data_IF_142467168952
#
_entry.id   IF_142467168952
#
_cell.length_a   1.000
_cell.length_b   1.000
_cell.length_c   1.000
_cell.angle_alpha   90.00
_cell.angle_beta   90.00
_cell.angle_gamma   90.00
#
_symmetry.space_group_name_H-M   'P 1'
#
loop_
_entity.id
_entity.type
_entity.pdbx_description
1 polymer ?
#
# COMPACT_ATOMS: atom_id res chain seq x y z
N UNK A 1 62.96 -49.43 186.20
CA UNK A 1 63.07 -48.63 185.24
C UNK A 1 62.90 -49.37 183.77
N UNK A 2 62.41 -49.24 183.00
CA UNK A 2 62.80 -50.14 181.59
C UNK A 2 61.59 -49.91 180.36
N UNK A 3 60.75 -48.79 181.06
CA UNK A 3 59.96 -48.85 179.47
C UNK A 3 60.25 -47.71 178.77
N UNK A 4 60.92 -47.24 178.30
CA UNK A 4 61.34 -46.24 177.36
C UNK A 4 60.66 -45.92 175.80
N UNK A 5 59.47 -44.94 175.79
CA UNK A 5 58.87 -45.20 174.55
C UNK A 5 59.81 -44.77 173.13
N UNK A 6 60.34 -45.36 171.90
CA UNK A 6 61.41 -45.10 171.04
C UNK A 6 60.70 -44.08 170.02
N UNK A 7 59.14 -44.31 169.55
CA UNK A 7 58.70 -43.80 168.85
C UNK A 7 57.01 -43.51 169.28
N UNK A 8 56.64 -42.63 168.88
CA UNK A 8 55.34 -42.22 168.53
C UNK A 8 54.94 -42.00 167.21
N UNK A 9 54.07 -43.34 166.40
CA UNK A 9 53.72 -43.24 164.83
C UNK A 9 52.31 -42.60 164.90
N UNK A 10 51.79 -41.29 164.72
CA UNK A 10 50.37 -41.33 164.94
C UNK A 10 50.05 -41.60 163.44
N UNK A 11 48.49 -42.63 163.67
CA UNK A 11 48.27 -43.31 162.86
C UNK A 11 47.30 -42.98 161.72
N UNK A 12 46.38 -41.87 162.96
CA UNK A 12 45.20 -41.24 161.95
C UNK A 12 45.08 -39.76 162.82
N UNK A 13 44.55 -39.15 162.35
CA UNK A 13 43.79 -37.45 163.17
C UNK A 13 42.64 -37.43 162.22
N UNK A 14 41.63 -37.95 163.06
CA UNK A 14 40.54 -37.38 162.77
C UNK A 14 40.31 -36.02 163.62
N UNK A 15 39.61 -35.07 162.93
CA UNK A 15 38.72 -33.99 163.43
C UNK A 15 37.20 -33.57 162.92
N UNK A 16 36.62 -33.33 164.84
CA UNK A 16 35.18 -33.40 164.49
C UNK A 16 34.50 -32.17 163.94
N UNK A 17 34.97 -31.10 164.31
CA UNK A 17 35.08 -29.81 163.48
C UNK A 17 35.02 -29.71 161.64
N UNK A 18 36.01 -30.59 160.97
CA UNK A 18 36.08 -30.55 159.71
C UNK A 18 36.87 -30.05 158.71
N UNK A 19 37.86 -28.86 160.00
CA UNK A 19 38.97 -28.30 159.44
C UNK A 19 39.52 -28.69 158.32
N UNK A 20 40.23 -29.71 158.53
CA UNK A 20 40.96 -30.84 157.56
C UNK A 20 40.35 -30.82 156.39
N UNK A 21 38.97 -30.93 156.51
CA UNK A 21 38.15 -31.24 154.79
C UNK A 21 38.37 -30.33 154.32
N UNK A 22 37.77 -29.23 154.92
CA UNK A 22 37.57 -27.46 154.58
C UNK A 22 38.74 -26.88 153.33
N UNK A 23 39.64 -27.44 154.40
CA UNK A 23 41.46 -26.99 153.96
C UNK A 23 41.80 -27.58 152.40
N UNK A 24 41.11 -29.31 152.35
CA UNK A 24 41.68 -29.81 151.16
C UNK A 24 40.47 -29.37 149.55
N UNK A 25 39.54 -28.84 150.11
CA UNK A 25 38.14 -28.21 149.23
C UNK A 25 38.84 -27.14 148.71
N UNK A 26 39.51 -26.18 149.49
CA UNK A 26 39.50 -24.88 148.90
C UNK A 26 40.70 -24.90 148.01
N UNK A 27 41.62 -26.09 147.71
CA UNK A 27 42.58 -26.36 147.04
C UNK A 27 42.32 -27.27 145.91
N UNK A 28 41.02 -28.09 146.09
CA UNK A 28 41.03 -29.13 144.96
C UNK A 28 39.98 -28.25 144.60
N UNK A 29 39.45 -27.46 144.87
CA UNK A 29 38.51 -26.25 143.75
C UNK A 29 39.55 -25.19 142.88
N UNK A 30 40.45 -24.85 143.22
CA UNK A 30 42.17 -24.11 142.62
C UNK A 30 42.03 -24.82 142.33
N UNK A 31 42.43 -26.26 142.14
CA UNK A 31 43.27 -27.57 141.14
C UNK A 31 42.62 -27.56 139.87
N UNK A 32 40.89 -27.72 140.29
CA UNK A 32 39.96 -27.46 139.28
C UNK A 32 39.67 -26.39 138.19
N UNK A 33 39.84 -25.06 138.94
CA UNK A 33 39.91 -23.96 138.57
C UNK A 33 40.71 -24.00 137.32
N UNK A 34 42.05 -23.73 138.05
CA UNK A 34 43.32 -23.85 137.16
C UNK A 34 43.47 -24.79 135.50
N UNK A 35 43.23 -26.05 136.48
CA UNK A 35 42.62 -27.25 135.18
C UNK A 35 41.53 -27.04 134.49
N UNK A 36 40.67 -26.42 134.64
CA UNK A 36 39.76 -25.84 133.59
C UNK A 36 39.98 -24.75 132.39
N UNK A 37 40.93 -23.66 133.12
CA UNK A 37 41.37 -22.55 132.57
C UNK A 37 42.34 -22.87 131.45
N UNK A 38 43.36 -23.70 131.91
CA UNK A 38 44.65 -24.51 131.38
C UNK A 38 43.71 -25.46 129.87
N UNK A 39 42.75 -25.90 130.42
CA UNK A 39 41.75 -26.38 129.25
C UNK A 39 41.65 -25.84 128.30
N UNK A 40 40.79 -24.75 128.54
CA UNK A 40 40.03 -23.03 128.09
C UNK A 40 40.95 -22.22 127.31
N UNK A 41 42.19 -22.49 127.37
CA UNK A 41 43.57 -21.60 126.76
C UNK A 41 43.98 -22.60 125.65
N UNK A 42 43.97 -23.96 126.18
CA UNK A 42 44.64 -25.02 125.10
C UNK A 42 43.39 -24.85 124.12
N UNK A 43 42.70 -25.42 124.35
CA UNK A 43 41.52 -25.43 123.21
C UNK A 43 41.34 -24.12 122.54
N UNK A 44 40.94 -22.81 123.25
CA UNK A 44 41.39 -21.54 122.32
C UNK A 44 42.35 -21.53 121.40
N UNK A 45 44.01 -21.62 121.74
CA UNK A 45 45.36 -21.79 121.07
C UNK A 45 45.55 -22.79 119.57
N UNK A 46 44.27 -23.73 120.13
CA UNK A 46 44.36 -24.64 119.40
C UNK A 46 43.35 -24.68 118.20
N UNK A 47 42.31 -23.72 118.81
CA UNK A 47 41.05 -23.61 117.69
C UNK A 47 41.83 -22.18 116.63
N UNK A 48 42.79 -21.16 117.58
CA UNK A 48 43.13 -20.10 116.48
C UNK A 48 44.21 -20.70 115.50
N UNK A 49 45.39 -21.87 116.15
CA UNK A 49 46.00 -22.47 115.09
C UNK A 49 45.03 -23.25 114.07
N UNK A 50 44.06 -23.77 113.71
CA UNK A 50 43.37 -24.27 113.12
C UNK A 50 42.36 -23.56 112.54
N UNK A 51 41.96 -22.75 113.00
CA UNK A 51 41.77 -21.34 111.65
C UNK A 51 42.35 -20.64 111.40
N UNK A 52 43.47 -20.43 111.60
CA UNK A 52 44.90 -20.02 110.44
C UNK A 52 45.50 -20.66 109.60
N UNK A 53 45.37 -22.24 109.78
CA UNK A 53 45.55 -22.88 109.06
C UNK A 53 44.61 -23.30 108.01
N UNK A 54 43.61 -23.17 108.20
CA UNK A 54 42.67 -23.29 107.47
C UNK A 54 41.60 -22.30 106.68
N UNK A 55 42.41 -20.49 106.99
CA UNK A 55 42.59 -19.74 106.16
C UNK A 55 43.63 -19.81 105.17
N UNK A 56 44.53 -20.62 105.99
CA UNK A 56 45.76 -20.44 104.73
C UNK A 56 46.01 -21.49 103.65
N UNK A 57 45.31 -22.76 103.77
CA UNK A 57 44.59 -23.52 103.19
C UNK A 57 43.32 -23.28 101.82
N UNK A 58 42.69 -22.54 102.72
CA UNK A 58 41.48 -21.71 101.34
C UNK A 58 41.88 -20.69 100.93
N UNK A 59 42.50 -19.48 101.56
CA UNK A 59 43.60 -19.36 100.01
C UNK A 59 44.48 -19.41 99.28
N UNK A 60 45.34 -20.57 99.29
CA UNK A 60 46.00 -21.36 98.48
C UNK A 60 44.64 -22.01 97.63
N UNK A 61 43.40 -22.66 97.87
CA UNK A 61 43.02 -23.21 97.23
C UNK A 61 42.33 -22.07 96.13
N UNK A 62 41.68 -21.15 97.13
CA UNK A 62 41.45 -19.83 95.79
C UNK A 62 42.11 -19.15 94.98
N UNK A 63 43.22 -18.97 95.30
CA UNK A 63 44.64 -18.67 94.22
C UNK A 63 44.61 -19.36 92.88
N UNK A 64 44.59 -21.20 93.41
CA UNK A 64 44.78 -21.83 92.63
C UNK A 64 43.21 -22.02 91.89
N UNK A 65 42.24 -21.99 92.14
CA UNK A 65 41.10 -21.89 91.63
C UNK A 65 41.09 -20.96 90.31
N UNK A 66 41.61 -19.75 91.25
CA UNK A 66 41.34 -18.22 90.64
C UNK A 66 42.43 -18.80 88.98
N UNK A 67 43.37 -18.61 89.48
CA UNK A 67 44.51 -18.87 87.84
C UNK A 67 44.01 -19.83 87.18
N UNK A 68 43.08 -21.16 87.76
CA UNK A 68 42.81 -21.93 86.67
C UNK A 68 41.61 -21.50 86.00
N UNK A 69 41.06 -20.68 86.69
CA UNK A 69 39.69 -20.04 86.00
C UNK A 69 40.28 -18.49 84.75
N UNK A 70 40.85 -18.39 85.50
CA UNK A 70 42.03 -17.48 84.35
C UNK A 70 42.56 -17.98 83.34
N UNK A 71 42.80 -19.04 83.50
CA UNK A 71 43.70 -19.45 82.25
C UNK A 71 42.66 -20.12 81.40
N UNK A 72 41.34 -20.60 82.37
CA UNK A 72 40.29 -21.32 81.07
C UNK A 72 39.65 -19.92 80.59
N UNK A 73 39.48 -19.13 80.82
CA UNK A 73 39.04 -17.98 80.19
C UNK A 73 39.15 -17.46 79.19
N UNK A 74 41.10 -17.26 79.45
CA UNK A 74 42.16 -16.75 78.53
C UNK A 74 42.34 -17.79 76.99
N UNK A 75 42.14 -19.25 77.39
CA UNK A 75 42.28 -19.84 76.35
C UNK A 75 40.97 -19.82 75.41
N UNK A 76 39.72 -20.14 76.19
CA UNK A 76 38.13 -19.86 75.23
C UNK A 76 38.23 -18.54 74.96
N UNK A 77 38.92 -17.34 74.84
CA UNK A 77 38.93 -16.00 74.51
C UNK A 77 39.90 -16.53 73.14
N UNK A 78 41.08 -16.77 73.08
CA UNK A 78 41.75 -17.36 72.06
C UNK A 78 41.11 -18.14 71.34
N UNK A 79 41.00 -19.25 71.87
CA UNK A 79 39.87 -20.37 71.32
C UNK A 79 38.85 -19.47 70.37
N UNK A 80 37.88 -18.50 70.62
CA UNK A 80 37.08 -17.72 70.11
C UNK A 80 37.27 -16.76 68.87
N UNK A 81 38.76 -15.94 69.35
CA UNK A 81 39.15 -15.74 68.42
C UNK A 81 39.85 -15.92 67.32
N UNK A 82 40.45 -17.37 67.50
CA UNK A 82 40.76 -18.28 65.93
C UNK A 82 39.58 -18.87 65.18
N UNK A 83 38.61 -19.40 66.24
CA UNK A 83 37.19 -19.64 65.63
C UNK A 83 36.82 -18.63 64.65
N UNK A 84 36.55 -17.43 64.91
CA UNK A 84 36.07 -16.21 64.47
C UNK A 84 37.05 -16.09 63.17
N UNK A 85 38.48 -16.06 63.41
CA UNK A 85 39.10 -15.69 62.59
C UNK A 85 39.22 -16.74 60.91
N UNK A 86 39.15 -18.05 61.74
CA UNK A 86 38.75 -19.16 60.51
C UNK A 86 37.45 -19.36 60.07
N UNK A 87 36.41 -18.72 60.84
CA UNK A 87 35.55 -18.62 60.12
C UNK A 87 34.92 -17.60 58.86
N UNK A 88 35.37 -16.53 59.39
CA UNK A 88 36.15 -15.93 58.50
C UNK A 88 36.59 -15.57 56.82
N UNK A 89 37.71 -16.27 57.25
CA UNK A 89 38.23 -16.80 56.47
C UNK A 89 37.62 -18.09 55.36
N UNK A 90 37.13 -18.74 56.26
CA UNK A 90 35.57 -19.61 55.69
C UNK A 90 34.95 -19.12 54.71
N UNK A 91 33.88 -18.20 54.75
CA UNK A 91 33.22 -17.31 54.58
C UNK A 91 33.64 -16.52 53.34
N UNK A 92 35.06 -16.09 53.39
CA UNK A 92 35.96 -15.32 52.45
C UNK A 92 35.81 -16.26 51.24
N UNK A 93 36.46 -17.62 51.62
CA UNK A 93 36.73 -18.07 50.49
C UNK A 93 35.31 -18.95 49.75
N UNK A 94 34.13 -19.25 50.08
CA UNK A 94 32.97 -19.41 49.95
C UNK A 94 32.41 -18.46 48.96
N UNK A 95 32.74 -17.24 49.12
CA UNK A 95 32.06 -16.26 49.02
C UNK A 95 32.90 -15.85 47.63
N UNK A 96 34.14 -16.17 47.84
CA UNK A 96 35.22 -16.13 46.70
C UNK A 96 34.62 -17.40 45.80
N UNK A 97 34.52 -18.77 45.81
CA UNK A 97 34.29 -19.82 45.55
C UNK A 97 33.05 -19.71 44.35
N UNK A 98 31.81 -19.14 44.97
CA UNK A 98 30.62 -18.72 44.43
C UNK A 98 30.53 -17.51 43.77
N UNK A 99 31.42 -16.51 43.84
CA UNK A 99 31.37 -15.38 42.87
C UNK A 99 32.41 -16.16 41.44
N UNK A 100 33.57 -16.52 41.85
CA UNK A 100 34.19 -17.24 40.46
C UNK A 100 33.13 -18.01 40.01
N UNK A 101 32.37 -19.15 40.38
CA UNK A 101 31.53 -19.72 39.50
C UNK A 101 30.49 -18.95 39.29
N UNK A 102 29.85 -17.78 39.18
CA UNK A 102 28.98 -17.05 38.76
C UNK A 102 29.67 -16.33 37.67
N UNK A 103 30.55 -15.58 37.87
CA UNK A 103 31.53 -15.66 36.64
C UNK A 103 31.94 -16.56 35.34
N UNK A 104 32.04 -17.61 35.63
CA UNK A 104 32.36 -18.40 35.62
C UNK A 104 30.90 -18.90 34.00
N UNK A 105 29.65 -18.80 35.15
CA UNK A 105 28.54 -18.97 34.58
C UNK A 105 28.29 -18.22 33.54
N UNK A 106 28.40 -16.77 33.72
CA UNK A 106 28.40 -15.59 33.15
C UNK A 106 28.94 -15.80 31.75
N UNK A 107 30.52 -16.36 31.66
CA UNK A 107 30.67 -15.89 30.47
C UNK A 107 30.67 -17.00 29.52
N UNK A 108 30.40 -18.26 30.47
CA UNK A 108 29.37 -19.57 29.48
C UNK A 108 27.94 -18.71 28.61
N UNK A 109 27.42 -18.07 29.81
CA UNK A 109 25.76 -17.78 28.89
C UNK A 109 26.43 -17.16 27.64
N UNK A 110 27.48 -15.74 27.78
CA UNK A 110 27.97 -14.89 26.59
C UNK A 110 28.12 -15.85 25.74
N UNK A 111 29.52 -16.46 25.74
CA UNK A 111 29.33 -17.54 24.80
C UNK A 111 28.60 -18.17 23.90
N UNK A 112 27.50 -18.82 24.87
CA UNK A 112 26.57 -19.25 23.93
C UNK A 112 25.54 -18.97 23.46
N UNK A 113 24.98 -17.05 24.03
CA UNK A 113 25.03 -16.31 23.15
C UNK A 113 25.31 -15.50 21.82
N UNK A 114 26.56 -15.88 21.94
CA UNK A 114 27.31 -15.63 20.41
C UNK A 114 27.40 -16.75 19.67
N UNK A 115 27.34 -18.41 20.12
CA UNK A 115 27.05 -19.16 19.57
C UNK A 115 25.65 -19.01 18.66
N UNK A 116 24.29 -18.56 19.22
CA UNK A 116 23.33 -18.07 18.93
C UNK A 116 22.68 -17.17 17.81
N UNK A 117 23.92 -16.26 18.01
CA UNK A 117 24.07 -15.10 17.06
C UNK A 117 24.53 -15.91 15.63
N UNK A 118 25.42 -16.30 15.85
CA UNK A 118 26.24 -16.94 14.41
C UNK A 118 25.30 -18.13 14.19
N UNK A 119 24.75 -19.00 14.65
CA UNK A 119 23.26 -19.83 14.33
C UNK A 119 22.59 -19.15 13.61
N UNK A 120 22.10 -17.81 13.92
CA UNK A 120 20.90 -16.98 13.95
C UNK A 120 21.20 -16.15 12.28
N UNK A 121 22.64 -15.93 12.63
CA UNK A 121 22.95 -14.86 10.78
C UNK A 121 23.12 -16.32 9.96
N UNK A 122 24.04 -17.29 10.30
CA UNK A 122 24.27 -17.92 9.42
C UNK A 122 22.82 -18.64 8.31
N UNK A 123 21.64 -18.94 9.62
CA UNK A 123 20.35 -19.41 9.18
C UNK A 123 19.23 -17.98 8.41
N UNK A 124 19.69 -16.82 8.68
CA UNK A 124 19.72 -15.63 8.05
C UNK A 124 19.83 -15.50 6.00
N UNK A 125 21.38 -16.17 6.26
CA UNK A 125 21.90 -16.05 5.29
C UNK A 125 21.65 -17.28 3.99
N UNK A 126 20.88 -18.15 4.90
CA UNK A 126 20.37 -19.52 4.14
C UNK A 126 19.31 -18.77 3.58
N UNK A 127 18.28 -18.39 4.55
CA UNK A 127 16.99 -18.08 3.93
C UNK A 127 17.32 -16.82 2.80
N UNK A 128 18.04 -16.17 2.96
CA UNK A 128 18.18 -14.90 1.68
C UNK A 128 19.02 -15.54 0.44
N UNK A 129 19.29 -16.73 0.52
CA UNK A 129 20.28 -17.24 -0.46
C UNK A 129 18.92 -18.27 -1.27
N UNK A 130 18.12 -19.11 -0.14
CA UNK A 130 16.90 -19.74 -0.59
C UNK A 130 15.90 -18.56 -1.50
N UNK A 131 15.65 -17.01 -1.11
CA UNK A 131 14.74 -16.26 -1.10
C UNK A 131 15.61 -16.38 -2.76
N UNK A 132 16.67 -15.79 -2.68
CA UNK A 132 17.00 -15.41 -4.07
C UNK A 132 17.27 -16.29 -5.30
N UNK A 133 17.37 -17.63 -4.92
CA UNK A 133 17.05 -18.66 -5.59
C UNK A 133 15.75 -18.94 -6.14
N UNK A 134 14.57 -18.89 -4.94
CA UNK A 134 12.90 -18.49 -6.16
C UNK A 134 13.03 -17.75 -6.39
N UNK A 135 13.30 -16.01 -5.91
CA UNK A 135 13.03 -14.90 -6.59
C UNK A 135 13.27 -15.31 -8.43
N UNK A 136 14.60 -16.08 -8.79
CA UNK A 136 15.17 -16.35 -9.96
C UNK A 136 14.21 -17.30 -10.56
N UNK A 137 14.15 -18.56 -10.12
CA UNK A 137 13.05 -19.18 -10.27
C UNK A 137 11.85 -18.90 -10.67
N UNK A 138 10.94 -17.94 -9.82
CA UNK A 138 10.05 -17.64 -10.15
C UNK A 138 10.07 -16.41 -11.44
N UNK A 139 11.28 -15.89 -11.56
CA UNK A 139 11.86 -14.54 -12.71
C UNK A 139 11.39 -15.19 -13.90
N UNK A 140 12.17 -16.49 -14.43
CA UNK A 140 12.35 -17.61 -15.20
C UNK A 140 11.07 -17.77 -15.67
N UNK A 141 10.58 -18.75 -14.86
CA UNK A 141 8.99 -19.57 -14.76
C UNK A 141 7.76 -18.92 -15.34
N UNK A 142 7.70 -17.77 -14.34
CA UNK A 142 6.34 -16.40 -14.37
C UNK A 142 7.03 -15.33 -15.14
N UNK A 143 8.11 -14.31 -14.65
CA UNK A 143 7.70 -13.11 -15.57
C UNK A 143 8.48 -13.10 -16.90
N UNK A 144 9.46 -13.84 -16.99
CA UNK A 144 9.88 -14.01 -18.63
C UNK A 144 9.08 -14.71 -19.87
N UNK A 145 8.18 -15.43 -19.26
CA UNK A 145 7.02 -16.09 -20.39
C UNK A 145 5.94 -14.98 -20.44
N UNK A 146 5.76 -14.45 -19.12
CA UNK A 146 4.62 -13.25 -19.30
C UNK A 146 5.24 -11.92 -19.85
N UNK A 147 6.75 -11.89 -19.79
CA UNK A 147 6.96 -10.85 -21.22
C UNK A 147 7.25 -10.83 -22.19
N UNK A 148 6.99 -12.42 -22.55
CA UNK A 148 7.48 -12.99 -23.70
C UNK A 148 5.99 -12.77 -24.42
N UNK A 149 4.66 -13.29 -24.02
CA UNK A 149 3.57 -13.01 -24.21
C UNK A 149 3.09 -11.53 -24.30
N UNK A 150 3.30 -10.93 -23.58
CA UNK A 150 3.05 -9.52 -23.74
C UNK A 150 3.81 -8.89 -24.84
N UNK A 151 4.94 -9.22 -24.97
CA UNK A 151 5.37 -8.51 -26.54
C UNK A 151 4.80 -9.28 -27.46
N UNK A 152 4.54 -10.29 -27.21
CA UNK A 152 3.79 -11.49 -28.89
C UNK A 152 2.49 -10.54 -29.00
N UNK A 153 1.63 -9.77 -28.10
CA UNK A 153 0.48 -9.56 -27.97
C UNK A 153 0.49 -7.58 -28.48
N UNK A 154 1.39 -7.03 -27.86
CA UNK A 154 1.96 -6.12 -28.63
C UNK A 154 2.48 -5.84 -30.35
N UNK A 155 2.82 -7.25 -30.53
CA UNK A 155 3.37 -7.15 -31.83
C UNK A 155 2.15 -7.47 -32.74
N UNK A 156 1.61 -8.31 -32.10
CA UNK A 156 0.28 -8.98 -33.00
C UNK A 156 -0.99 -7.82 -33.06
N UNK A 157 -1.31 -6.59 -31.95
CA UNK A 157 -1.95 -5.17 -32.24
C UNK A 157 -1.45 -4.75 -32.88
N UNK A 158 0.32 -4.17 -32.86
CA UNK A 158 1.06 -3.24 -33.73
C UNK A 158 0.79 -4.13 -35.42
N UNK A 159 0.72 -5.28 -35.69
CA UNK A 159 0.38 -5.83 -36.73
C UNK A 159 -1.24 -5.57 -37.49
N UNK A 160 -1.98 -5.66 -36.23
CA UNK A 160 -3.18 -5.66 -37.07
C UNK A 160 -3.83 -4.23 -37.09
N UNK A 161 -3.22 -3.42 -36.49
CA UNK A 161 -3.39 -1.70 -36.27
C UNK A 161 -2.61 -1.40 -37.91
N UNK A 162 -1.59 -1.65 -38.39
CA UNK A 162 -0.81 -1.89 -39.43
C UNK A 162 -1.98 -2.17 -40.91
N UNK A 163 -2.41 -3.51 -40.83
CA UNK A 163 -3.10 -3.97 -41.22
C UNK A 163 -4.55 -2.95 -41.69
N UNK A 164 -5.22 -2.75 -40.30
CA UNK A 164 -6.56 -1.82 -40.62
C UNK A 164 -5.74 -0.88 -41.32
N UNK A 165 -4.96 -0.08 -41.43
CA UNK A 165 -4.30 1.04 -41.83
C UNK A 165 -4.53 0.66 -43.15
N UNK A 166 -3.65 -0.04 -43.70
CA UNK A 166 -3.10 -0.17 -45.23
C UNK A 166 -4.55 -0.75 -45.64
N UNK A 167 -5.61 -1.62 -45.33
CA UNK A 167 -6.47 -2.19 -45.68
C UNK A 167 -7.90 -0.46 -45.80
N UNK A 168 -7.66 0.38 -44.79
CA UNK A 168 -8.16 1.26 -44.93
C UNK A 168 -7.80 2.62 -45.98
N UNK A 169 -6.62 2.93 -46.15
CA UNK A 169 -5.51 3.31 -47.26
C UNK A 169 -5.75 2.84 -48.78
N UNK A 170 -5.97 1.53 -49.09
CA UNK A 170 -6.21 0.61 -49.81
C UNK A 170 -8.02 1.07 -50.62
N UNK A 171 -8.65 0.81 -49.20
CA UNK A 171 -10.09 1.03 -50.15
C UNK A 171 -10.34 2.47 -50.11
N UNK A 172 -9.33 3.77 -49.50
CA UNK A 172 -9.65 5.07 -49.72
C UNK A 172 -9.24 5.68 -51.38
N UNK A 173 -8.13 4.84 -51.42
CA UNK A 173 -7.13 4.79 -53.08
C UNK A 173 -8.26 4.05 -54.06
N UNK A 174 -8.84 2.66 -53.48
CA UNK A 174 -9.62 2.32 -54.44
C UNK A 174 -10.84 2.94 -55.03
N UNK A 175 -11.20 4.04 -53.92
CA UNK A 175 -13.09 4.50 -54.07
C UNK A 175 -12.51 5.73 -55.00
N UNK A 176 -11.43 6.64 -54.69
CA UNK A 176 -10.45 7.35 -55.28
C UNK A 176 -10.01 7.29 -56.93
N UNK A 177 -9.43 6.20 -57.13
CA UNK A 177 -9.50 5.79 -58.88
C UNK A 177 -10.78 5.52 -59.14
N UNK A 178 -11.95 4.86 -58.54
CA UNK A 178 -13.12 4.59 -59.27
C UNK A 178 -13.74 6.01 -59.10
N UNK A 179 -13.48 6.83 -58.18
CA UNK A 179 -14.16 8.25 -58.46
C UNK A 179 -13.61 9.50 -59.72
N UNK A 180 -12.46 9.17 -59.59
CA UNK A 180 -11.79 9.78 -60.61
C UNK A 180 -11.84 9.43 -62.27
N UNK A 181 -12.05 7.65 -62.13
CA UNK A 181 -12.95 6.76 -63.08
C UNK A 181 -14.37 7.10 -63.89
N UNK A 182 -15.10 7.63 -62.80
CA UNK A 182 -16.33 7.82 -63.13
C UNK A 182 -16.30 9.48 -63.45
N UNK A 183 -15.77 10.54 -63.12
CA UNK A 183 -15.54 11.53 -63.26
C UNK A 183 -14.93 11.38 -64.79
N UNK A 184 -14.51 10.86 -65.18
CA UNK A 184 -13.59 11.12 -66.27
C UNK A 184 -14.38 10.50 -67.54
N UNK A 185 -15.35 9.30 -66.68
CA UNK A 185 -16.33 8.75 -67.86
C UNK A 185 -17.81 9.96 -67.97
N UNK A 186 -18.44 10.62 -66.81
CA UNK A 186 -19.23 11.29 -67.04
C UNK A 186 -18.71 12.67 -67.80
N UNK A 187 -17.18 13.20 -67.72
CA UNK A 187 -16.76 14.28 -68.20
C UNK A 187 -16.82 13.80 -69.77
N UNK A 188 -16.38 12.61 -70.05
CA UNK A 188 -16.18 11.99 -71.73
C UNK A 188 -17.87 12.35 -72.40
N UNK A 189 -19.03 11.64 -71.31
CA UNK A 189 -20.03 11.53 -72.18
C UNK A 189 -20.78 12.83 -72.24
N UNK A 190 -20.17 13.72 -71.14
CA UNK A 190 -21.06 15.75 -71.60
C UNK A 190 -20.29 16.53 -72.31
N UNK A 191 -19.13 15.60 -72.96
CA UNK A 191 -18.09 16.35 -73.64
C UNK A 191 -19.04 16.12 -75.57
N UNK A 192 -19.07 14.48 -74.92
CA UNK A 192 -19.37 13.42 -76.65
C UNK A 192 -20.80 13.97 -76.62
N UNK A 193 -22.00 14.42 -75.53
CA UNK A 193 -23.31 15.24 -75.81
C UNK A 193 -23.10 16.35 -76.12
N UNK A 194 -22.21 17.23 -75.95
CA UNK A 194 -22.43 18.44 -75.55
C UNK A 194 -21.77 19.00 -77.53
N UNK A 195 -20.74 18.14 -78.02
CA UNK A 195 -20.68 17.74 -79.22
C UNK A 195 -21.56 17.15 -80.44
N UNK A 196 -22.65 16.25 -80.01
CA UNK A 196 -23.83 15.97 -80.55
C UNK A 196 -24.87 17.27 -80.18
N UNK A 197 -24.93 17.93 -79.37
CA UNK A 197 -25.87 18.90 -79.39
C UNK A 197 -25.54 20.36 -80.27
N UNK A 198 -23.94 20.47 -80.40
CA UNK A 198 -23.85 21.43 -81.37
C UNK A 198 -24.16 21.17 -82.55
N UNK A 199 -23.44 19.45 -82.82
CA UNK A 199 -23.88 19.20 -84.13
C UNK A 199 -25.41 19.08 -84.61
N UNK A 200 -26.07 19.10 -83.95
CA UNK A 200 -27.57 18.90 -83.75
C UNK A 200 -27.96 20.45 -84.19
N UNK A 201 -27.45 21.16 -83.67
CA UNK A 201 -27.54 22.85 -83.51
C UNK A 201 -26.91 23.74 -84.92
N UNK A 202 -26.43 22.85 -85.26
CA UNK A 202 -25.43 23.40 -86.52
C UNK A 202 -26.50 22.88 -87.72
N UNK A 203 -26.61 21.62 -87.98
CA UNK A 203 -27.91 20.70 -88.28
C UNK A 203 -29.15 21.45 -88.62
N UNK A 204 -30.08 21.77 -87.45
CA UNK A 204 -30.92 22.77 -87.57
C UNK A 204 -31.00 24.34 -87.59
N UNK A 205 -29.60 24.01 -87.80
CA UNK A 205 -29.34 25.99 -88.74
C UNK A 205 -29.70 25.69 -90.54
N UNK A 206 -28.73 24.80 -91.08
CA UNK A 206 -29.20 24.38 -92.16
C UNK A 206 -30.22 24.05 -92.46
N UNK A 207 -31.48 23.03 -91.81
CA UNK A 207 -32.78 22.56 -91.86
C UNK A 207 -33.46 23.56 -91.76
N UNK A 208 -33.24 25.17 -91.24
CA UNK A 208 -34.35 26.21 -91.02
C UNK A 208 -35.36 26.48 -91.74
N UNK A 209 -35.24 26.01 -93.52
CA UNK A 209 -36.33 26.74 -93.92
C UNK A 209 -37.59 25.44 -94.31
N UNK A 210 -36.79 24.03 -93.67
CA UNK A 210 -37.42 23.23 -94.04
C UNK A 210 -38.41 22.43 -92.13
N UNK A 211 -37.77 22.46 -91.35
CA UNK A 211 -37.87 22.24 -89.97
C UNK A 211 -39.03 23.27 -89.55
N UNK A 212 -39.32 24.31 -89.73
CA UNK A 212 -40.34 25.44 -89.65
C UNK A 212 -41.61 24.93 -90.31
N UNK A 213 -41.50 24.47 -91.44
CA UNK A 213 -42.55 23.75 -92.05
C UNK A 213 -43.11 22.19 -91.54
N UNK A 214 -42.05 21.46 -91.49
CA UNK A 214 -42.38 20.31 -90.95
C UNK A 214 -43.21 20.10 -89.46
N UNK A 215 -42.47 21.19 -88.48
CA UNK A 215 -42.74 21.45 -86.91
C UNK A 215 -44.33 22.04 -87.07
N UNK A 216 -44.80 23.08 -88.28
CA UNK A 216 -46.19 23.49 -88.58
C UNK A 216 -46.97 22.27 -88.87
N UNK A 217 -46.72 21.32 -89.92
CA UNK A 217 -47.58 20.46 -89.96
C UNK A 217 -48.08 19.58 -89.33
N UNK A 218 -47.19 19.27 -88.07
CA UNK A 218 -47.07 18.35 -86.99
C UNK A 218 -48.46 18.93 -86.18
N UNK A 219 -47.76 20.54 -85.82
CA UNK A 219 -48.90 20.99 -84.58
C UNK A 219 -50.13 21.76 -85.53
N UNK A 220 -50.05 21.89 -86.33
CA UNK A 220 -51.47 22.14 -86.93
C UNK A 220 -52.83 21.59 -86.92
N UNK A 221 -52.76 19.92 -87.28
CA UNK A 221 -53.73 19.14 -86.58
C UNK A 221 -54.01 19.23 -85.18
N UNK A 222 -53.14 19.08 -84.19
CA UNK A 222 -53.60 19.71 -82.64
C UNK A 222 -53.68 20.71 -82.16
N UNK A 223 -53.89 21.51 -82.84
CA UNK A 223 -54.33 23.01 -82.52
C UNK A 223 -55.59 23.19 -82.96
N UNK A 224 -55.75 22.40 -84.42
CA UNK A 224 -57.38 22.34 -84.92
C UNK A 224 -57.82 21.81 -83.98
N UNK A 225 -57.45 20.10 -83.72
CA UNK A 225 -58.01 19.32 -82.72
C UNK A 225 -59.03 19.75 -81.57
N UNK A 226 -58.09 20.50 -81.46
CA UNK A 226 -58.50 21.80 -79.43
C UNK A 226 -59.27 22.96 -80.02
N UNK A 227 -59.12 23.50 -81.22
CA UNK A 227 -59.49 24.42 -81.51
C UNK A 227 -60.87 24.07 -81.99
N UNK A 228 -61.54 23.04 -82.87
CA UNK A 228 -62.40 22.02 -83.55
C UNK A 228 -63.39 21.53 -81.74
N UNK A 229 -62.55 20.89 -80.70
CA UNK A 229 -63.56 20.01 -79.24
C UNK A 229 -64.58 21.12 -78.90
N UNK A 230 -64.56 22.41 -78.56
CA UNK A 230 -65.52 22.97 -78.48
C UNK A 230 -67.04 23.14 -79.36
N UNK A 231 -66.83 23.14 -80.45
CA UNK A 231 -68.04 23.16 -81.17
C UNK A 231 -68.40 22.21 -81.60
N UNK A 232 -67.59 20.37 -81.93
CA UNK A 232 -68.31 19.47 -81.34
C UNK A 232 -69.08 18.87 -80.57
N UNK A 233 -68.88 19.93 -79.44
CA UNK A 233 -70.29 19.67 -78.23
C UNK A 233 -71.58 20.20 -78.05
N UNK A 234 -71.68 21.19 -79.43
CA UNK A 234 -72.94 21.92 -78.97
C UNK A 234 -74.26 21.19 -79.99
N UNK A 235 -74.59 20.06 -79.37
CA UNK A 235 -75.75 19.88 -79.75
C UNK A 235 -76.90 20.12 -80.67
N UNK A 236 -76.61 21.52 -80.32
CA UNK A 236 -78.17 22.46 -80.37
C UNK A 236 -77.88 24.07 -80.56
N UNK A 237 -77.59 24.33 -81.57
CA UNK A 237 -77.13 26.01 -81.22
C UNK A 237 -78.96 26.68 -81.88
N UNK A 238 -79.69 27.42 -80.70
CA UNK A 238 -80.74 28.08 -81.04
C UNK A 238 -80.28 29.78 -80.89
N UNK A 239 -80.68 30.55 -82.15
CA UNK A 239 -80.13 31.75 -82.55
C UNK A 239 -81.95 31.92 -82.66
N UNK A 240 -81.71 33.21 -81.21
CA UNK A 240 -82.65 34.06 -81.32
C UNK A 240 -82.97 35.32 -81.68
N UNK A 241 -83.26 35.30 -83.40
CA UNK A 241 -83.25 36.70 -83.99
C UNK A 241 -84.12 37.45 -83.39
N UNK A 242 -83.78 38.50 -82.85
CA UNK A 242 -84.61 39.96 -82.94
C UNK A 242 -84.36 40.82 -83.86
N UNK A 243 -85.22 40.65 -84.98
CA UNK A 243 -84.91 41.66 -85.98
C UNK A 243 -84.63 42.54 -86.57
N UNK A 244 -84.24 41.95 -88.02
CA UNK A 244 -83.70 43.21 -88.85
C UNK A 244 -81.94 43.39 -88.95
N UNK A 245 -81.29 42.26 -90.02
CA UNK A 245 -79.91 42.73 -89.78
C UNK A 245 -79.31 41.05 -90.40
N UNK A 246 -78.77 40.95 -91.30
CA UNK A 246 -78.15 39.51 -91.71
C UNK A 246 -77.89 38.43 -90.67
N UNK A 247 -78.05 37.22 -90.41
CA UNK A 247 -78.35 35.77 -89.64
C UNK A 247 -77.45 35.00 -90.16
N UNK A 248 -76.37 34.30 -90.09
CA UNK A 248 -75.77 33.01 -90.79
C UNK A 248 -74.41 33.37 -90.11
N UNK A 249 -73.36 32.56 -90.71
CA UNK A 249 -72.10 32.04 -90.07
C UNK A 249 -71.16 33.39 -90.23
N UNK A 250 -71.18 34.45 -91.13
CA UNK A 250 -70.16 35.74 -90.98
C UNK A 250 -70.15 36.25 -89.63
N UNK A 251 -71.53 36.08 -88.61
CA UNK A 251 -71.32 36.68 -87.03
C UNK A 251 -70.83 35.56 -86.47
N UNK A 252 -70.41 33.70 -86.81
CA UNK A 252 -69.98 33.36 -85.92
C UNK A 252 -68.12 32.99 -86.64
N UNK A 253 -67.68 33.42 -87.85
CA UNK A 253 -66.92 33.40 -88.52
C UNK A 253 -65.80 35.30 -87.75
N UNK A 254 -66.88 35.95 -87.38
CA UNK A 254 -66.94 37.22 -87.36
C UNK A 254 -65.98 37.24 -86.11
N UNK A 255 -66.63 36.99 -84.58
CA UNK A 255 -66.33 36.12 -83.33
C UNK A 255 -65.13 35.09 -83.20
N UNK A 256 -64.95 34.58 -84.14
CA UNK A 256 -63.90 33.48 -84.47
C UNK A 256 -63.00 34.47 -84.68
N UNK A 257 -63.01 35.39 -85.44
CA UNK A 257 -61.78 35.94 -86.32
C UNK A 257 -61.26 36.87 -84.76
N UNK A 258 -62.23 37.44 -84.18
CA UNK A 258 -61.84 38.29 -83.09
C UNK A 258 -61.35 37.69 -82.07
N UNK A 259 -61.72 36.44 -81.96
CA UNK A 259 -61.24 35.65 -81.02
C UNK A 259 -59.70 35.04 -81.11
N UNK A 260 -59.31 34.84 -82.67
CA UNK A 260 -58.16 34.66 -83.60
C UNK A 260 -57.23 35.62 -83.20
N UNK A 261 -57.63 37.14 -83.29
CA UNK A 261 -56.46 38.43 -83.07
C UNK A 261 -56.70 38.69 -81.64
N UNK A 262 -57.64 38.61 -80.91
CA UNK A 262 -57.30 38.68 -79.24
C UNK A 262 -56.47 37.51 -78.74
N UNK A 263 -56.39 36.55 -79.17
CA UNK A 263 -55.72 34.77 -78.54
C UNK A 263 -54.33 35.40 -79.59
N UNK A 264 -54.06 35.58 -80.51
CA UNK A 264 -52.80 36.28 -80.71
C UNK A 264 -52.56 37.25 -80.21
N UNK A 265 -52.87 38.72 -80.23
CA UNK A 265 -52.74 39.37 -79.07
C UNK A 265 -52.01 39.17 -78.20
N UNK A 266 -52.74 38.29 -77.25
CA UNK A 266 -52.25 37.89 -75.68
C UNK A 266 -51.15 37.01 -76.00
N UNK A 267 -50.80 36.33 -77.25
CA UNK A 267 -49.70 35.29 -77.47
C UNK A 267 -48.59 36.21 -78.03
N UNK A 268 -48.67 37.51 -78.20
CA UNK A 268 -47.50 38.32 -78.99
C UNK A 268 -47.20 39.23 -76.82
N UNK A 269 -48.14 39.05 -76.42
CA UNK A 269 -48.20 40.35 -75.45
C UNK A 269 -47.19 38.64 -74.26
N UNK A 270 -47.05 37.78 -74.04
CA UNK A 270 -46.70 36.51 -73.67
C UNK A 270 -45.65 36.04 -73.73
N UNK A 271 -45.22 36.23 -75.19
CA UNK A 271 -43.72 35.19 -76.03
C UNK A 271 -43.05 36.59 -77.19
N UNK A 272 -43.42 37.64 -76.85
CA UNK A 272 -42.21 38.41 -77.54
C UNK A 272 -42.20 38.51 -78.66
N UNK A 273 -42.52 38.03 -79.75
CA UNK A 273 -42.29 37.51 -81.03
C UNK A 273 -43.06 38.01 -82.23
N UNK A 274 -42.38 38.56 -82.86
CA UNK A 274 -43.51 39.35 -84.18
C UNK A 274 -43.35 38.91 -85.48
N UNK A 275 -44.12 37.88 -85.89
CA UNK A 275 -44.70 37.61 -87.40
C UNK A 275 -45.47 38.79 -87.98
N UNK A 276 -44.99 39.59 -88.80
CA UNK A 276 -45.74 40.80 -89.13
C UNK A 276 -45.14 41.80 -90.09
N UNK A 277 -44.02 41.96 -90.28
CA UNK A 277 -43.45 42.58 -91.38
C UNK A 277 -41.69 42.51 -91.71
N UNK A 278 -41.96 42.14 -93.33
CA UNK A 278 -40.66 41.86 -93.43
C UNK A 278 -40.84 43.00 -95.12
N UNK A 279 -39.98 43.59 -95.36
CA UNK A 279 -39.19 44.53 -96.41
C UNK A 279 -37.17 45.17 -95.47
N UNK A 280 -36.83 45.71 -96.87
CA UNK A 280 -35.80 44.15 -98.04
C UNK A 280 -34.84 45.19 -97.69
N UNK A 281 -33.79 44.46 -98.36
CA UNK A 281 -32.01 44.20 -97.64
C UNK A 281 -31.26 45.65 -98.45
N UNK A 282 -29.79 46.24 -97.55
CA UNK A 282 -29.15 46.74 -98.52
C UNK A 282 -27.47 46.46 -98.24
N UNK A 283 -27.12 46.00 -99.17
CA UNK A 283 -25.39 45.76 -99.40
C UNK A 283 -24.92 47.42 -99.26
N UNK A 284 -23.86 47.69 -98.72
CA UNK A 284 -22.33 46.81 -99.31
C UNK A 284 -21.34 46.78 -99.03
N UNK A 285 -19.64 46.35 -98.44
CA UNK A 285 -19.23 45.93 -99.96
C UNK A 285 -18.14 45.87 -99.48
N UNK A 286 -17.08 44.50 -99.46
CA UNK A 286 -15.69 44.65 -99.60
C UNK A 286 -14.91 42.94 -99.00
N UNK A 287 -15.02 41.60 -100.46
CA UNK A 287 -14.03 41.54 -101.02
C UNK A 287 -12.79 41.12 -99.93
N UNK A 288 -12.37 39.82 -99.58
CA UNK A 288 -11.71 39.23 -100.32
C UNK A 288 -9.76 39.18 -99.96
N UNK A 289 -9.43 38.57 -99.89
CA UNK A 289 -8.90 36.66 -100.43
C UNK A 289 -8.04 36.09 -99.62
N UNK A 290 -8.41 34.51 -100.19
CA UNK A 290 -7.63 33.49 -99.70
C UNK A 290 -6.05 33.69 -99.78
N UNK A 291 -5.65 32.85 -100.21
CA UNK A 291 -5.38 31.21 -100.01
C UNK A 291 -4.65 31.13 -98.85
N UNK A 292 -3.55 29.66 -98.40
CA UNK A 292 -3.50 28.93 -99.08
C UNK A 292 -2.78 27.19 -98.24
N UNK A 293 -2.42 26.47 -99.02
CA UNK A 293 -2.23 25.11 -98.54
C UNK A 293 -1.15 24.54 -97.82
N UNK A 294 -1.10 23.62 -96.87
CA UNK A 294 -0.53 22.61 -96.43
C UNK A 294 0.88 22.42 -97.31
N UNK A 295 2.04 22.63 -96.27
CA UNK A 295 3.26 21.49 -96.20
C UNK A 295 3.02 20.53 -94.67
N UNK A 296 3.36 19.56 -94.12
CA UNK A 296 4.02 18.42 -94.60
C UNK A 296 5.35 18.54 -94.08
N UNK A 297 6.10 17.35 -93.05
CA UNK A 297 7.89 17.96 -92.42
C UNK A 297 8.30 18.97 -92.30
N UNK A 298 8.66 18.44 -90.91
CA UNK A 298 9.75 17.94 -90.47
C UNK A 298 10.10 17.96 -88.75
N UNK A 299 10.49 16.85 -88.38
CA UNK A 299 11.34 16.84 -87.28
C UNK A 299 11.61 18.18 -86.30
N UNK A 300 10.97 18.03 -85.16
CA UNK A 300 12.52 18.05 -83.97
C UNK A 300 11.43 16.80 -82.55
#
# INVERSE_FOLDING_TARGET
MGITVVSYTIKDICDEEGYLRALGQARTAEVKRDARIGEAEAKRDAQIKEALAEEERLAAKFLNETEVAKAKRDFELKKAIYDQEVNTKKADSELAYSLQAAKTRQRIKEEQMQVKVVERTQAIQVQEQEILRREKELEATIRRPAEAEKYRLEKLAEANKNRIIMEAEAEAEAIRLKGEAEAFAVESKAKAEAEQLIKKADAFREYKDAAILDMMLDTLPRVAAEVAAPISQVNRVVMVSGGKGDIGAAKLTGEVIDIITKTTTMVHQLTGVNIGAQKPPTFPSGVQATPAMRTSQAAM
#
